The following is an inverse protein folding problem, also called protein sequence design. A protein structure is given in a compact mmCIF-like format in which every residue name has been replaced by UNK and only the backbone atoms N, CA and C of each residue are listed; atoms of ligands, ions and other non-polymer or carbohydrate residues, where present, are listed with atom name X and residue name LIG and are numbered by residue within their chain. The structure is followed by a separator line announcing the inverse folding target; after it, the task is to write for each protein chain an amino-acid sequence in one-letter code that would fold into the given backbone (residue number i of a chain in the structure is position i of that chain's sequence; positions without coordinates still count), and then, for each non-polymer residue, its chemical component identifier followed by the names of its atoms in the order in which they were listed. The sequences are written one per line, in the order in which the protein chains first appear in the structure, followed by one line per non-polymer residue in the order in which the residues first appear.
data_IF_376308460353
#
_entry.id   IF_376308460353
#
_cell.length_a   1.000
_cell.length_b   1.000
_cell.length_c   1.000
_cell.angle_alpha   90.00
_cell.angle_beta   90.00
_cell.angle_gamma   90.00
#
_symmetry.space_group_name_H-M   'P 1'
#
loop_
_entity.id
_entity.type
_entity.pdbx_description
1 polymer ?
#
# COMPACT_ATOMS: atom_id res chain seq x y z
N UNK A 1 6.92 23.31 1.01
CA UNK A 1 7.04 22.16 0.78
C UNK A 1 5.77 21.41 1.03
N UNK A 2 5.09 21.39 0.48
CA UNK A 2 3.47 20.58 0.60
C UNK A 2 3.78 19.01 1.02
N UNK A 3 3.93 18.78 2.34
CA UNK A 3 3.68 17.64 2.76
C UNK A 3 2.23 16.93 2.48
N UNK A 4 2.16 15.91 1.54
CA UNK A 4 1.06 15.65 1.54
C UNK A 4 0.79 14.42 1.90
N UNK A 5 0.18 14.49 3.46
CA UNK A 5 -0.22 13.15 3.95
C UNK A 5 -1.56 12.61 3.27
N UNK A 6 -0.83 11.19 3.29
CA UNK A 6 -1.68 10.24 2.05
C UNK A 6 -2.67 9.14 3.26
N UNK A 7 -3.27 9.42 3.63
CA UNK A 7 -4.23 8.03 4.32
C UNK A 7 -4.80 7.19 3.66
N UNK A 8 -4.47 5.80 3.93
CA UNK A 8 -5.25 4.80 3.22
C UNK A 8 -5.91 3.62 4.39
N UNK A 9 -6.27 2.80 3.92
CA UNK A 9 -7.70 2.24 5.10
C UNK A 9 -6.75 0.65 4.59
N UNK A 10 -6.59 0.18 5.71
CA UNK A 10 -6.24 -1.76 5.33
C UNK A 10 -7.50 -2.51 4.90
N UNK A 11 -7.62 -3.18 3.82
CA UNK A 11 -9.00 -3.80 3.15
C UNK A 11 -8.74 -5.03 4.57
N UNK A 12 -7.69 -5.76 4.88
CA UNK A 12 -7.51 -6.63 5.03
C UNK A 12 -8.34 -6.68 6.85
N UNK A 13 -7.50 -5.73 7.60
CA UNK A 13 -7.92 -5.45 8.74
C UNK A 13 -8.61 -3.82 9.58
N UNK A 14 -8.85 -3.05 8.11
CA UNK A 14 -9.97 -1.71 8.38
C UNK A 14 -9.00 -1.16 8.85
N UNK A 15 -8.13 -0.88 9.66
CA UNK A 15 -7.31 -0.25 9.63
C UNK A 15 -6.72 1.06 9.04
N UNK A 16 -7.15 2.21 9.77
CA UNK A 16 -6.41 3.99 8.93
C UNK A 16 -5.30 3.93 9.23
N UNK A 17 -4.15 4.14 8.42
CA UNK A 17 -2.72 4.36 8.17
C UNK A 17 -2.35 5.81 7.15
N UNK A 18 -1.30 6.06 7.64
CA UNK A 18 -0.58 7.52 7.24
C UNK A 18 0.41 6.63 5.80
N UNK A 19 0.86 6.79 4.72
CA UNK A 19 2.13 6.55 3.97
C UNK A 19 2.87 7.50 3.86
N UNK A 20 4.22 7.16 4.17
CA UNK A 20 5.28 8.48 4.12
C UNK A 20 4.97 9.16 2.95
N UNK A 21 5.55 10.18 2.95
CA UNK A 21 5.12 11.87 1.60
C UNK A 21 6.25 10.89 1.01
N UNK A 22 7.73 10.55 0.70
CA UNK A 22 8.26 10.09 0.17
C UNK A 22 7.75 8.84 -1.01
N UNK A 23 7.00 7.81 -0.44
CA UNK A 23 6.03 6.84 -1.17
C UNK A 23 5.87 6.91 -2.71
N UNK A 24 6.48 6.09 -3.89
CA UNK A 24 6.38 6.34 -4.42
C UNK A 24 5.18 5.28 -5.82
N UNK A 25 4.70 5.77 -6.88
CA UNK A 25 3.96 4.78 -7.64
C UNK A 25 4.78 3.12 -7.94
N UNK A 26 4.06 2.61 -7.24
CA UNK A 26 4.54 1.01 -7.67
C UNK A 26 5.40 0.80 -6.13
N UNK A 27 5.72 1.10 -5.09
CA UNK A 27 5.99 0.99 -3.95
C UNK A 27 5.32 -0.07 -3.58
N UNK A 28 5.90 -0.72 -2.08
CA UNK A 28 4.68 -1.67 -1.04
C UNK A 28 5.06 -1.03 -0.21
N UNK A 29 3.74 -0.99 0.67
CA UNK A 29 3.21 -0.36 1.41
C UNK A 29 2.62 -1.73 2.69
N UNK A 30 3.09 -1.68 3.68
CA UNK A 30 2.81 -3.16 4.71
C UNK A 30 1.66 -1.73 5.46
N UNK A 31 1.24 -2.77 5.80
CA UNK A 31 -0.18 -2.39 7.34
C UNK A 31 0.44 -2.59 8.55
N UNK A 32 0.66 -1.53 9.17
CA UNK A 32 1.69 -1.95 10.46
C UNK A 32 0.80 -2.34 11.38
N UNK A 33 -0.65 -2.78 11.32
CA UNK A 33 -1.45 -3.48 12.71
C UNK A 33 -1.62 -4.65 12.14
N UNK A 34 -2.09 -5.52 11.02
CA UNK A 34 -2.18 -6.49 10.09
C UNK A 34 -0.65 -7.87 9.32
N UNK A 35 -0.01 -6.40 8.87
CA UNK A 35 1.13 -7.31 7.82
C UNK A 35 0.56 -7.35 6.55
N UNK A 36 -0.54 -6.99 6.09
CA UNK A 36 -0.86 -7.18 4.62
C UNK A 36 0.10 -6.27 4.07
N UNK A 37 0.47 -7.06 2.77
CA UNK A 37 1.22 -5.95 1.83
C UNK A 37 0.07 -5.73 0.40
N UNK A 38 0.48 -4.04 0.26
CA UNK A 38 -0.15 -3.51 -0.75
C UNK A 38 1.12 -2.95 -1.90
N UNK A 39 0.22 -2.73 -3.36
CA UNK A 39 1.51 -1.89 -4.01
C UNK A 39 0.40 -0.79 -3.96
N UNK A 40 1.06 0.75 -3.89
CA UNK A 40 1.07 1.96 -3.71
C UNK A 40 0.81 2.29 -5.39
N UNK A 41 -0.74 2.95 -5.44
CA UNK A 41 -0.68 3.46 -6.95
C UNK A 41 -0.74 4.81 -6.89
N UNK A 42 -0.01 5.79 -7.41
CA UNK A 42 -0.57 7.09 -7.63
C UNK A 42 -1.07 7.78 -8.28
N UNK A 43 -2.61 8.16 -8.78
CA UNK A 43 -3.49 8.27 -9.83
C UNK A 43 -3.91 9.67 -9.80
N UNK A 44 -3.24 10.90 -10.60
CA UNK A 44 -3.97 12.37 -10.51
C UNK A 44 -3.98 12.78 -9.44
N UNK A 45 -3.38 12.44 -8.16
CA UNK A 45 -3.55 13.39 -6.86
C UNK A 45 -4.51 12.19 -5.71
N UNK A 46 -4.48 11.32 -6.32
CA UNK A 46 -5.80 10.19 -5.25
C UNK A 46 -4.51 8.75 -5.22
N UNK A 47 -3.83 8.20 -3.79
CA UNK A 47 -3.74 6.96 -3.98
C UNK A 47 -4.65 5.96 -4.08
N UNK A 48 -4.24 4.57 -4.62
CA UNK A 48 -4.83 3.44 -4.37
C UNK A 48 -3.95 2.26 -3.38
N UNK A 49 -4.92 1.57 -2.95
CA UNK A 49 -4.10 0.35 -2.39
C UNK A 49 -4.31 -1.12 -3.22
N UNK A 50 -3.89 -1.18 -4.50
CA UNK A 50 -4.02 -2.54 -5.21
C UNK A 50 -3.20 -3.77 -4.27
N UNK A 51 -3.79 -4.92 -3.70
CA UNK A 51 -3.35 -5.87 -3.43
C UNK A 51 -2.12 -6.59 -3.80
N UNK A 52 -0.87 -6.88 -3.26
CA UNK A 52 0.53 -7.53 -3.69
C UNK A 52 0.38 -8.82 -3.48
N UNK A 53 -0.07 -9.16 -4.64
CA UNK A 53 -0.65 -10.61 -5.44
C UNK A 53 0.98 -10.99 -5.37
N UNK A 54 2.08 -11.05 -4.80
CA UNK A 54 3.10 -11.41 -5.27
C UNK A 54 2.96 -12.68 -5.13
N UNK A 55 3.32 -13.54 -6.05
CA UNK A 55 2.58 -14.55 -6.66
C UNK A 55 3.05 -16.42 -5.55
N UNK A 56 2.39 -15.86 -4.34
CA UNK A 56 2.85 -17.39 -3.77
C UNK A 56 1.94 -18.46 -4.18
N UNK A 57 1.71 -18.66 -5.68
CA UNK A 57 1.53 -19.53 -6.21
C UNK A 57 2.25 -19.92 -6.92
N UNK A 58 3.31 -21.07 -6.43
CA UNK A 58 3.98 -21.88 -7.71
C UNK A 58 5.77 -21.45 -7.46
N UNK A 59 6.21 -21.24 -5.95
CA UNK A 59 7.63 -21.67 -6.38
C UNK A 59 7.57 -23.53 -5.88
N UNK A 60 7.59 -23.99 -7.49
CA UNK A 60 7.04 -25.41 -7.74
C UNK A 60 8.01 -26.26 -7.05
N UNK A 61 7.30 -27.31 -6.30
CA UNK A 61 7.87 -28.76 -6.18
C UNK A 61 9.27 -28.66 -5.42
#
# INVERSE_FOLDING_TARGET
MATHKLVVQCKVCGTEFELPEDVIDGEIASCPTCGARYIVRIRGGSVILEEFKGDVEDYGE
#
